data_IF_503566366216
#
_entry.id   IF_503566366216
#
_cell.length_a   1.000
_cell.length_b   1.000
_cell.length_c   1.000
_cell.angle_alpha   90.00
_cell.angle_beta   90.00
_cell.angle_gamma   90.00
#
_symmetry.space_group_name_H-M   'P 1'
#
loop_
_entity.id
_entity.type
_entity.pdbx_description
1 polymer ?
#
# COMPACT_ATOMS: atom_id res chain seq x y z
N UNK A 1 17.38 8.54 23.27
CA UNK A 1 17.01 7.17 22.56
C UNK A 1 15.55 7.25 22.24
N UNK A 2 14.84 6.67 23.28
CA UNK A 2 13.70 6.50 23.30
C UNK A 2 12.42 7.14 22.43
N UNK A 3 13.08 8.73 22.84
CA UNK A 3 12.01 10.01 22.16
C UNK A 3 12.85 9.88 20.34
N UNK A 4 13.49 9.84 19.92
CA UNK A 4 14.08 9.43 18.78
C UNK A 4 13.03 8.28 17.93
N UNK A 5 13.28 7.45 18.91
CA UNK A 5 12.27 6.14 18.24
C UNK A 5 11.25 6.53 17.89
N UNK A 6 10.66 7.03 18.53
CA UNK A 6 9.25 7.76 18.62
C UNK A 6 9.06 8.65 17.59
N UNK A 7 9.99 9.75 17.26
CA UNK A 7 9.94 10.22 16.26
C UNK A 7 10.22 9.63 14.90
N UNK A 8 11.09 8.72 15.08
CA UNK A 8 11.16 7.78 13.65
C UNK A 8 9.65 7.20 13.53
N UNK A 9 9.19 6.27 14.26
CA UNK A 9 7.88 5.51 14.32
C UNK A 9 6.50 6.91 13.73
N UNK A 10 6.74 8.22 14.17
CA UNK A 10 5.63 8.82 13.87
C UNK A 10 5.96 9.28 12.66
N UNK A 11 7.11 9.28 12.22
CA UNK A 11 7.60 10.30 10.82
C UNK A 11 7.34 8.44 9.83
N UNK A 12 7.34 7.32 9.70
CA UNK A 12 6.91 6.53 8.83
C UNK A 12 5.16 5.73 9.09
N UNK A 13 4.68 7.07 10.10
CA UNK A 13 3.43 6.58 9.86
C UNK A 13 2.97 5.38 10.03
N UNK A 14 3.56 5.03 11.31
CA UNK A 14 3.12 3.34 11.88
C UNK A 14 1.64 2.78 11.47
N UNK A 15 0.73 3.91 11.80
CA UNK A 15 -0.66 3.81 11.76
C UNK A 15 -1.40 3.26 10.53
N UNK A 16 -0.80 4.17 9.14
CA UNK A 16 -0.88 3.40 7.62
C UNK A 16 -0.47 1.96 8.00
N UNK A 17 0.22 1.31 8.23
CA UNK A 17 0.57 0.10 7.88
C UNK A 17 -1.03 -0.78 7.91
N UNK A 18 -2.04 -0.57 8.53
CA UNK A 18 -3.48 -1.35 8.52
C UNK A 18 -3.68 -0.88 6.90
N UNK A 19 -3.44 -0.24 5.99
CA UNK A 19 -3.88 -0.38 4.37
C UNK A 19 -3.26 -1.56 3.91
N UNK A 20 -1.49 -2.06 4.12
CA UNK A 20 -1.22 -3.00 3.59
C UNK A 20 -1.43 -4.13 4.27
N UNK A 21 -1.37 -4.25 5.48
CA UNK A 21 -0.91 -5.41 6.81
C UNK A 21 -2.33 -6.77 6.45
N UNK A 22 -3.67 -6.42 6.23
CA UNK A 22 -5.02 -6.93 6.37
C UNK A 22 -4.53 -7.81 4.68
N UNK A 23 -4.13 -7.06 4.03
CA UNK A 23 -4.14 -8.02 2.51
C UNK A 23 -3.20 -9.02 2.23
N UNK A 24 -1.72 -8.18 3.37
CA UNK A 24 -0.63 -9.58 3.10
C UNK A 24 -1.44 -10.65 3.78
N UNK A 25 -2.08 -10.70 5.21
CA UNK A 25 -3.05 -11.85 5.91
C UNK A 25 -3.87 -12.39 4.95
N UNK A 26 -4.85 -11.36 4.09
CA UNK A 26 -5.61 -12.08 2.97
C UNK A 26 -4.62 -12.74 1.95
N UNK A 27 -4.04 -12.59 1.25
CA UNK A 27 -3.14 -13.29 0.21
C UNK A 27 -2.33 -14.37 1.00
N UNK A 28 -1.90 -14.37 2.54
CA UNK A 28 -1.18 -15.55 3.02
C UNK A 28 -2.70 -16.72 3.32
N UNK A 29 -3.88 -16.29 3.65
CA UNK A 29 -4.81 -17.18 3.77
C UNK A 29 -5.14 -17.94 2.60
N UNK A 30 -5.84 -17.03 1.77
CA UNK A 30 -6.52 -17.39 0.78
C UNK A 30 -5.35 -18.65 -0.07
N UNK A 31 -3.97 -18.14 -0.14
CA UNK A 31 -3.22 -19.03 -0.83
C UNK A 31 -2.82 -19.97 -0.43
N UNK A 32 -2.52 -20.06 1.40
CA UNK A 32 -2.32 -21.38 1.99
C UNK A 32 -3.42 -22.18 1.53
N UNK A 33 -5.25 -22.10 1.75
CA UNK A 33 -5.90 -22.69 2.04
C UNK A 33 -6.42 -22.84 0.30
N UNK A 34 -6.01 -22.54 -0.35
CA UNK A 34 -6.35 -22.71 -2.07
C UNK A 34 -5.25 -24.13 -2.12
N UNK A 35 -4.04 -23.34 -2.08
CA UNK A 35 -2.88 -24.48 -2.52
C UNK A 35 -2.66 -25.63 -1.52
N UNK A 36 -2.06 -25.43 -0.40
CA UNK A 36 -1.97 -26.73 0.39
C UNK A 36 -3.51 -26.96 1.25
N UNK A 37 -4.33 -26.57 1.00
CA UNK A 37 -5.68 -27.20 1.96
C UNK A 37 -5.33 -26.91 3.20
N UNK A 38 -4.44 -26.09 4.06
CA UNK A 38 -4.66 -26.23 5.37
C UNK A 38 -4.72 -24.58 5.62
N UNK A 39 -4.34 -23.86 6.81
CA UNK A 39 -4.19 -22.69 7.36
C UNK A 39 -2.43 -22.41 7.49
N UNK A 40 -2.45 -21.43 7.54
CA UNK A 40 -0.85 -21.06 7.20
C UNK A 40 0.09 -21.47 8.95
N UNK A 41 1.05 -21.69 8.94
CA UNK A 41 1.65 -21.98 10.01
C UNK A 41 2.08 -21.07 11.18
N UNK A 42 2.48 -20.71 12.89
CA UNK A 42 2.30 -19.97 13.18
C UNK A 42 3.97 -18.86 12.72
N UNK A 43 4.76 -19.94 12.51
CA UNK A 43 5.92 -18.97 12.07
C UNK A 43 5.96 -18.56 10.74
N UNK A 44 4.62 -18.80 9.75
CA UNK A 44 4.75 -18.34 8.87
C UNK A 44 3.69 -16.52 8.97
N UNK A 45 2.91 -16.72 10.11
CA UNK A 45 2.54 -15.42 10.62
C UNK A 45 3.53 -14.27 11.22
N UNK A 46 4.34 -15.10 11.76
CA UNK A 46 5.68 -14.03 12.29
C UNK A 46 6.49 -13.88 11.67
N UNK A 47 6.74 -14.19 10.50
CA UNK A 47 7.62 -14.10 9.62
C UNK A 47 7.56 -12.98 8.21
N UNK A 48 5.61 -12.47 8.24
CA UNK A 48 5.45 -11.89 7.10
C UNK A 48 4.80 -10.42 8.17
N UNK A 49 4.58 -10.78 9.47
CA UNK A 49 4.65 -9.59 9.98
C UNK A 49 6.72 -8.36 9.96
N UNK A 50 7.24 -9.48 10.07
CA UNK A 50 8.62 -9.01 10.07
C UNK A 50 8.91 -8.50 8.58
N UNK A 51 8.55 -9.39 7.61
CA UNK A 51 8.93 -8.61 6.10
C UNK A 51 7.84 -7.84 6.08
N UNK A 52 6.75 -7.65 6.47
CA UNK A 52 5.64 -6.19 6.22
C UNK A 52 6.20 -4.84 6.94
N UNK A 53 6.04 -5.09 8.09
CA UNK A 53 7.11 -4.38 8.96
C UNK A 53 8.68 -3.77 8.18
N UNK A 54 9.40 -4.81 7.53
CA UNK A 54 10.97 -4.59 7.29
C UNK A 54 10.61 -3.49 5.89
N UNK A 55 9.22 -3.91 5.15
CA UNK A 55 9.34 -3.75 3.65
C UNK A 55 8.48 -2.13 3.78
N UNK A 56 7.67 -2.17 4.57
CA UNK A 56 7.09 -0.83 5.10
C UNK A 56 8.33 0.25 5.66
N UNK A 57 8.92 0.00 6.54
CA UNK A 57 9.71 0.71 7.24
C UNK A 57 10.67 1.13 5.84
N UNK A 58 11.15 0.37 5.36
CA UNK A 58 12.34 0.74 4.44
C UNK A 58 11.60 1.41 3.49
N UNK A 59 10.54 1.48 2.61
CA UNK A 59 10.22 2.45 1.78
C UNK A 59 9.66 3.64 2.35
N UNK A 60 9.08 4.06 3.41
CA UNK A 60 8.82 5.29 4.50
C UNK A 60 9.57 5.92 4.71
N UNK A 61 10.96 5.75 5.27
CA UNK A 61 11.88 6.40 5.70
C UNK A 61 12.91 6.35 4.23
N UNK A 62 12.58 5.81 3.23
CA UNK A 62 13.54 5.78 1.92
C UNK A 62 12.80 7.01 0.84
N UNK A 63 11.31 7.36 1.11
CA UNK A 63 10.44 7.97 0.93
C UNK A 63 10.47 9.76 1.26
N UNK A 64 10.97 9.60 2.92
CA UNK A 64 11.16 10.72 3.40
C UNK A 64 12.30 11.19 2.77
N UNK A 65 13.62 10.55 3.10
CA UNK A 65 14.98 10.80 2.73
C UNK A 65 14.65 11.23 1.69
N UNK A 66 14.11 10.64 0.47
CA UNK A 66 14.54 11.02 -1.09
C UNK A 66 14.15 12.09 -1.43
N UNK A 67 12.65 12.34 -0.93
CA UNK A 67 12.28 13.33 -0.79
C UNK A 67 12.06 14.88 -0.06
N UNK A 68 13.38 14.89 0.95
CA UNK A 68 13.43 15.86 1.92
C UNK A 68 13.82 17.28 1.55
N UNK A 69 14.51 17.33 0.08
CA UNK A 69 14.47 18.57 -0.08
C UNK A 69 13.24 19.22 -0.72
N UNK A 70 12.41 18.46 -1.69
CA UNK A 70 10.91 19.13 -1.78
C UNK A 70 9.78 19.23 -0.43
N UNK A 71 9.95 18.07 0.32
CA UNK A 71 9.27 18.49 1.47
C UNK A 71 9.74 19.77 2.22
N UNK A 72 10.86 20.37 2.23
CA UNK A 72 11.06 21.51 2.77
C UNK A 72 10.92 22.69 2.31
N UNK A 73 10.27 22.42 0.86
CA UNK A 73 9.55 23.79 -0.03
C UNK A 73 8.57 24.06 0.18
N UNK A 74 7.88 22.41 0.47
CA UNK A 74 6.20 22.30 0.12
C UNK A 74 5.70 22.90 1.50
N UNK A 75 4.76 23.92 1.85
CA UNK A 75 4.32 24.67 2.60
C UNK A 75 3.52 23.27 3.92
N UNK A 76 2.96 22.14 3.27
CA UNK A 76 2.34 21.19 4.22
C UNK A 76 3.37 20.10 4.49
N UNK A 77 4.66 20.18 4.13
CA UNK A 77 5.34 19.11 4.37
C UNK A 77 6.85 19.63 5.01
N UNK A 78 7.14 21.07 5.42
CA UNK A 78 8.18 21.57 6.09
C UNK A 78 8.21 21.39 7.44
N UNK A 79 7.70 20.98 8.07
CA UNK A 79 7.82 20.47 9.18
C UNK A 79 7.74 19.04 9.44
N UNK A 80 8.12 18.72 8.53
CA UNK A 80 7.89 16.97 9.22
C UNK A 80 9.78 16.73 9.64
N UNK A 81 10.18 15.53 9.82
CA UNK A 81 10.88 15.28 11.04
C UNK A 81 12.25 15.62 10.33
N UNK A 82 12.72 15.31 9.45
CA UNK A 82 14.05 15.23 8.24
C UNK A 82 14.01 16.96 7.79
N UNK A 83 13.14 18.00 7.15
CA UNK A 83 13.44 19.10 7.00
C UNK A 83 13.56 19.80 8.15
N UNK A 84 13.02 19.39 9.44
CA UNK A 84 12.88 20.00 10.49
C UNK A 84 14.35 20.15 11.60
N UNK A 85 14.85 19.26 10.85
CA UNK A 85 15.91 18.35 11.82
C UNK A 85 15.84 17.91 12.92
N UNK A 86 14.62 17.56 12.95
CA UNK A 86 14.43 16.20 14.68
C UNK A 86 15.36 15.11 14.43
N UNK A 87 15.49 14.31 12.99
CA UNK A 87 16.50 13.56 12.83
C UNK A 87 17.33 13.64 11.79
N UNK A 88 18.36 12.95 12.27
CA UNK A 88 20.12 13.28 10.90
C UNK A 88 19.39 12.21 10.01
N UNK A 89 20.04 12.38 8.72
CA UNK A 89 20.30 11.79 7.49
C UNK A 89 20.29 10.55 7.83
N UNK A 90 21.97 10.23 8.89
CA UNK A 90 22.70 9.02 9.10
C UNK A 90 21.37 8.17 9.96
N UNK A 91 20.71 8.89 10.88
CA UNK A 91 20.10 7.82 11.60
C UNK A 91 18.60 7.20 10.48
N UNK A 92 18.36 8.04 9.95
CA UNK A 92 17.45 7.55 8.49
C UNK A 92 18.13 6.27 7.97
N UNK A 93 19.10 6.91 7.42
CA UNK A 93 19.72 5.65 6.78
C UNK A 93 20.26 4.27 7.52
N UNK A 94 20.55 4.84 8.83
CA UNK A 94 20.70 3.19 9.33
C UNK A 94 19.39 2.29 9.97
N UNK A 95 18.37 3.42 9.79
CA UNK A 95 17.26 2.68 9.66
C UNK A 95 16.76 1.88 8.56
N UNK A 96 16.93 2.48 7.31
CA UNK A 96 16.16 1.68 6.09
C UNK A 96 17.10 0.62 5.98
N UNK A 97 18.85 0.63 6.36
CA UNK A 97 19.46 -0.41 5.74
C UNK A 97 18.74 -1.86 7.35
N UNK A 98 18.46 -1.57 8.49
CA UNK A 98 18.65 -2.31 9.67
C UNK A 98 16.62 -2.78 8.64
N UNK A 99 15.55 -1.76 8.24
CA UNK A 99 14.52 -2.57 8.20
C UNK A 99 14.68 -3.39 6.82
N UNK A 100 15.48 -3.04 5.63
CA UNK A 100 15.97 -4.19 4.35
C UNK A 100 16.76 -5.47 5.17
N UNK A 101 17.51 -5.63 6.26
CA UNK A 101 17.41 -6.12 6.76
C UNK A 101 16.70 -7.42 7.33
N UNK A 102 15.72 -7.12 8.22
CA UNK A 102 14.54 -7.28 8.42
C UNK A 102 13.89 -8.03 7.43
N UNK A 103 13.85 -7.18 6.62
CA UNK A 103 12.93 -8.19 5.53
C UNK A 103 13.45 -8.99 4.16
N UNK A 104 14.98 -8.73 4.40
CA UNK A 104 15.28 -10.12 3.81
C UNK A 104 15.12 -11.25 5.04
N UNK A 105 15.80 -11.56 5.81
CA UNK A 105 15.89 -12.53 7.80
C UNK A 105 14.84 -12.85 7.05
N UNK A 106 13.25 -12.44 7.31
CA UNK A 106 12.45 -12.73 7.19
C UNK A 106 11.32 -13.58 5.67
N UNK A 107 12.38 -12.77 4.52
CA UNK A 107 11.50 -13.40 3.30
C UNK A 107 12.76 -15.44 3.29
N UNK A 108 14.15 -14.84 3.54
CA UNK A 108 14.76 -16.30 3.79
C UNK A 108 14.41 -17.34 4.82
N UNK A 109 13.24 -17.40 5.73
CA UNK A 109 12.55 -17.95 6.68
C UNK A 109 11.10 -18.27 6.47
N UNK A 110 10.83 -17.62 5.34
CA UNK A 110 9.09 -17.92 4.70
C UNK A 110 9.57 -18.74 3.27
N UNK A 111 10.09 -18.76 2.36
CA UNK A 111 10.33 -19.48 1.17
C UNK A 111 11.48 -18.54 -0.19
N UNK A 112 11.97 -20.48 -0.74
CA UNK A 112 12.95 -19.50 -1.91
C UNK A 112 12.10 -18.56 -2.92
N UNK A 113 11.42 -18.81 -3.11
CA UNK A 113 10.62 -18.15 -4.22
C UNK A 113 10.49 -16.46 -3.44
N UNK A 114 10.25 -16.80 -2.14
CA UNK A 114 9.92 -15.14 -2.01
C UNK A 114 11.55 -14.26 -2.07
N UNK A 115 12.88 -15.12 -1.95
CA UNK A 115 13.74 -14.73 -1.66
C UNK A 115 14.17 -14.22 -3.28
N UNK A 116 14.10 -15.32 -4.10
CA UNK A 116 13.98 -14.69 -5.73
C UNK A 116 12.97 -13.37 -5.98
N UNK A 117 12.08 -13.15 -5.38
CA UNK A 117 11.36 -11.64 -5.56
C UNK A 117 11.69 -10.78 -5.19
N UNK A 118 12.84 -10.77 -3.59
CA UNK A 118 13.58 -9.82 -3.27
C UNK A 118 13.97 -9.09 -4.17
N UNK A 119 14.93 -8.81 -5.24
CA UNK A 119 15.50 -7.76 -5.80
C UNK A 119 14.30 -6.91 -6.79
N UNK A 120 13.51 -7.65 -7.19
CA UNK A 120 12.18 -7.04 -7.55
C UNK A 120 11.28 -5.95 -6.89
N UNK A 121 10.84 -6.27 -5.24
CA UNK A 121 10.51 -5.70 -4.67
C UNK A 121 11.17 -4.59 -3.84
N UNK A 122 12.79 -4.57 -3.80
CA UNK A 122 13.96 -3.97 -2.95
C UNK A 122 13.80 -2.90 -4.15
N UNK A 123 13.81 -3.10 -5.80
CA UNK A 123 13.76 -2.26 -6.74
C UNK A 123 12.87 -1.31 -6.79
N UNK A 124 11.21 -1.66 -6.36
CA UNK A 124 9.85 -1.20 -6.15
C UNK A 124 10.03 -0.42 -5.07
N UNK A 125 10.41 -1.30 -3.84
CA UNK A 125 10.42 0.37 -2.88
C UNK A 125 11.57 1.45 -2.90
N UNK A 126 12.19 1.08 -3.98
CA UNK A 126 13.16 2.29 -3.56
C UNK A 126 12.60 3.69 -5.15
N UNK A 127 12.05 2.57 -6.17
CA UNK A 127 12.23 3.48 -7.19
C UNK A 127 10.54 4.61 -7.29
N UNK A 128 9.83 3.94 -6.94
CA UNK A 128 8.58 4.54 -6.25
C UNK A 128 8.21 6.23 -5.97
N UNK A 129 9.58 6.05 -4.89
CA UNK A 129 9.70 7.53 -4.11
C UNK A 129 10.58 8.62 -5.16
N UNK A 130 11.11 8.07 -6.44
CA UNK A 130 11.56 8.64 -7.36
C UNK A 130 10.71 9.27 -8.64
N UNK A 131 9.51 8.37 -8.75
CA UNK A 131 8.93 8.60 -10.20
C UNK A 131 8.30 10.07 -10.29
N UNK A 132 8.07 10.39 -9.16
CA UNK A 132 7.24 11.78 -9.12
C UNK A 132 8.32 12.32 -10.48
N UNK A 133 9.70 12.95 -9.69
CA UNK A 133 10.81 13.42 -10.53
C UNK A 133 10.41 13.26 -12.36
N UNK A 134 10.18 11.94 -12.71
CA UNK A 134 10.04 12.08 -14.38
C UNK A 134 9.00 11.49 -14.76
N UNK A 135 7.54 10.96 -13.88
CA UNK A 135 6.18 10.52 -14.70
C UNK A 135 5.20 10.50 -13.50
N UNK A 136 4.17 10.55 -14.31
CA UNK A 136 2.73 11.31 -13.69
C UNK A 136 1.96 10.04 -13.18
N UNK A 137 2.27 9.02 -14.28
CA UNK A 137 2.22 7.03 -12.99
C UNK A 137 2.76 7.01 -11.57
N UNK A 138 3.58 7.73 -11.10
CA UNK A 138 3.86 7.73 -9.63
C UNK A 138 2.74 6.94 -8.69
N UNK A 139 1.65 6.94 -8.98
CA UNK A 139 0.58 6.19 -8.08
C UNK A 139 0.43 5.40 -8.84
N UNK A 140 0.94 4.66 -9.95
CA UNK A 140 0.41 3.79 -10.43
C UNK A 140 1.47 2.62 -10.04
N UNK A 141 2.91 3.24 -9.92
CA UNK A 141 4.07 2.51 -9.46
C UNK A 141 4.00 2.56 -7.73
N UNK A 142 3.40 3.34 -7.40
CA UNK A 142 3.48 3.27 -5.66
C UNK A 142 2.02 2.09 -5.37
N UNK A 143 1.10 1.88 -5.91
CA UNK A 143 0.00 0.91 -6.03
C UNK A 143 0.53 -0.36 -6.15
N UNK A 144 1.51 -0.34 -7.70
CA UNK A 144 2.25 -1.92 -7.64
C UNK A 144 3.14 -2.09 -6.44
N UNK A 145 3.63 -1.07 -6.08
CA UNK A 145 4.84 -1.59 -5.18
C UNK A 145 3.89 -1.89 -3.49
N UNK A 146 2.97 -1.34 -3.41
CA UNK A 146 2.66 -1.75 -2.02
C UNK A 146 1.11 -3.20 -2.27
N UNK A 147 0.62 -2.71 -3.77
CA UNK A 147 0.21 -4.55 -4.33
C UNK A 147 1.09 -5.78 -3.66
N UNK A 148 2.24 -5.29 -3.67
CA UNK A 148 3.11 -6.80 -2.94
C UNK A 148 2.87 -7.52 -2.15
N UNK A 149 2.08 -6.51 -0.93
CA UNK A 149 2.17 -6.89 0.32
C UNK A 149 0.88 -8.17 0.49
N UNK A 150 -0.16 -8.38 -0.22
CA UNK A 150 -0.88 -9.64 -0.45
C UNK A 150 -0.37 -10.35 -1.14
N UNK A 151 0.33 -10.30 -2.90
CA UNK A 151 1.19 -11.17 -3.68
C UNK A 151 2.30 -12.04 -2.44
N UNK A 152 2.89 -11.20 -2.28
CA UNK A 152 3.90 -11.74 -0.84
C UNK A 152 3.75 -12.67 -0.05
N UNK A 153 2.55 -12.21 0.53
CA UNK A 153 2.09 -13.16 1.67
C UNK A 153 1.59 -14.80 0.87
N UNK A 154 0.69 -14.50 -0.41
CA UNK A 154 0.54 -15.86 -1.02
C UNK A 154 2.14 -16.40 -1.28
N UNK A 155 3.25 -15.82 -1.89
CA UNK A 155 4.40 -16.28 -2.49
C UNK A 155 5.26 -17.14 -1.16
N UNK A 156 5.03 -16.29 0.26
CA UNK A 156 5.29 -16.77 1.84
C UNK A 156 4.84 -17.87 2.05
N UNK A 157 3.18 -18.64 1.67
CA UNK A 157 2.96 -20.13 2.22
C UNK A 157 2.77 -20.84 1.33
N UNK A 158 3.05 -20.45 -0.28
CA UNK A 158 2.54 -21.47 -1.43
C UNK A 158 3.76 -21.48 -2.36
N UNK A 159 4.60 -20.80 -2.29
CA UNK A 159 5.93 -21.01 -3.00
C UNK A 159 5.66 -20.91 -4.73
N UNK A 160 3.90 -20.10 -4.96
CA UNK A 160 3.83 -20.01 -6.63
C UNK A 160 2.84 -18.79 -6.83
N UNK A 161 3.05 -18.49 -8.02
CA UNK A 161 2.30 -17.83 -8.44
C UNK A 161 0.90 -17.91 -9.09
N UNK A 162 -0.25 -17.81 -8.63
CA UNK A 162 -1.14 -18.23 -9.33
C UNK A 162 -2.11 -17.03 -9.91
N UNK A 163 -3.06 -16.79 -10.97
CA UNK A 163 -3.81 -16.03 -11.32
C UNK A 163 -4.25 -15.57 -10.19
N UNK A 164 -5.18 -15.98 -9.61
CA UNK A 164 -5.70 -15.91 -8.03
C UNK A 164 -5.19 -14.92 -7.55
N UNK A 165 -3.71 -15.05 -7.24
CA UNK A 165 -2.78 -14.55 -6.72
C UNK A 165 -2.35 -12.96 -7.09
N UNK A 166 -2.51 -13.16 -8.89
CA UNK A 166 -2.29 -11.97 -9.63
C UNK A 166 -3.40 -10.73 -9.60
N UNK A 167 -4.71 -11.87 -9.38
CA UNK A 167 -5.74 -10.67 -9.82
C UNK A 167 -5.78 -10.08 -8.24
N UNK A 168 -5.49 -10.86 -6.88
CA UNK A 168 -5.80 -9.87 -6.02
C UNK A 168 -4.82 -8.94 -5.91
N UNK A 169 -3.69 -9.08 -6.24
CA UNK A 169 -2.76 -8.19 -6.49
C UNK A 169 -2.87 -6.91 -7.32
N UNK A 170 -2.99 -7.39 -8.36
CA UNK A 170 -3.95 -6.12 -9.20
C UNK A 170 -5.34 -5.59 -8.72
N UNK A 171 -6.05 -5.77 -8.08
CA UNK A 171 -7.03 -5.30 -7.14
C UNK A 171 -6.46 -4.23 -6.01
N UNK A 172 -5.40 -4.43 -5.57
CA UNK A 172 -4.83 -4.11 -4.19
C UNK A 172 -3.88 -2.46 -4.78
N UNK A 173 -2.91 -3.04 -5.85
CA UNK A 173 -2.25 -2.04 -6.38
C UNK A 173 -3.32 -1.25 -7.18
N UNK A 174 -4.64 -1.33 -7.78
CA UNK A 174 -5.24 -0.16 -8.39
C UNK A 174 -6.40 0.63 -7.61
N UNK A 175 -6.69 -0.15 -6.46
CA UNK A 175 -7.19 0.56 -5.50
C UNK A 175 -6.40 1.58 -4.47
N UNK A 176 -4.98 1.15 -4.09
CA UNK A 176 -4.05 2.22 -4.07
C UNK A 176 -3.78 3.11 -4.57
N UNK A 177 -3.35 2.76 -5.65
CA UNK A 177 -3.41 4.05 -6.62
C UNK A 177 -4.43 4.65 -6.97
N UNK A 178 -5.78 4.27 -7.15
CA UNK A 178 -7.09 4.98 -7.08
C UNK A 178 -7.16 6.30 -5.67
N UNK A 179 -7.11 6.29 -4.50
CA UNK A 179 -7.00 6.25 -2.89
C UNK A 179 -5.51 7.53 -3.11
N UNK A 180 -4.20 7.15 -3.43
CA UNK A 180 -3.32 8.20 -3.67
C UNK A 180 -3.41 9.27 -4.44
N UNK A 181 -4.23 8.58 -5.74
CA UNK A 181 -4.13 9.86 -6.86
C UNK A 181 -5.58 11.02 -6.15
N UNK A 182 -6.20 10.53 -5.54
CA UNK A 182 -7.30 11.38 -4.16
C UNK A 182 -6.54 11.84 -3.08
N UNK A 183 -5.42 11.41 -2.76
CA UNK A 183 -4.48 12.24 -1.63
C UNK A 183 -3.80 13.48 -2.21
N UNK A 184 -3.29 13.12 -3.51
CA UNK A 184 -2.16 13.89 -4.22
C UNK A 184 -2.82 15.66 -4.23
N UNK A 185 -4.26 15.18 -4.88
CA UNK A 185 -4.85 16.43 -5.21
C UNK A 185 -4.71 17.71 -4.18
N UNK A 186 -4.34 17.46 -3.36
CA UNK A 186 -4.03 18.33 -2.04
C UNK A 186 -2.41 19.37 -3.03
N UNK A 187 -1.75 18.68 -3.60
CA UNK A 187 -0.27 19.19 -4.00
C UNK A 187 -0.54 19.29 -5.44
N UNK A 188 -1.41 19.55 -5.79
CA UNK A 188 -1.94 19.58 -7.17
C UNK A 188 -1.12 21.01 -8.29
N UNK A 189 -1.18 21.72 -7.08
CA UNK A 189 -0.61 23.19 -7.98
C UNK A 189 0.98 23.22 -7.18
N UNK A 190 0.96 22.98 -6.54
CA UNK A 190 2.56 23.14 -5.46
C UNK A 190 3.17 22.13 -6.66
N UNK A 191 2.80 21.22 -6.98
CA UNK A 191 3.47 19.72 -8.18
C UNK A 191 3.74 20.58 -9.32
N UNK A 192 2.92 21.40 -9.49
CA UNK A 192 2.72 21.72 -10.94
C UNK A 192 4.18 23.23 -10.75
N UNK A 193 4.28 23.88 -10.24
CA UNK A 193 4.69 24.70 -10.34
C UNK A 193 6.21 24.04 -10.29
N UNK A 194 6.51 23.18 -9.35
CA UNK A 194 7.86 23.07 -9.45
C UNK A 194 8.18 21.96 -10.01
N UNK A 195 7.40 21.52 -11.11
CA UNK A 195 8.07 20.58 -12.31
C UNK A 195 7.85 18.93 -12.01
N UNK A 196 6.85 18.86 -10.66
CA UNK A 196 6.57 17.32 -10.32
C UNK A 196 5.61 16.93 -10.87
N UNK A 197 5.77 15.50 -11.35
CA UNK A 197 4.77 14.77 -12.43
C UNK A 197 3.91 14.25 -11.12
N UNK A 198 2.56 14.27 -11.41
CA UNK A 198 1.34 13.30 -10.65
C UNK A 198 0.42 13.52 -11.25
N UNK A 199 -0.39 12.57 -10.99
CA UNK A 199 -2.23 12.58 -11.94
C UNK A 199 -2.51 14.19 -12.35
N UNK A 200 -2.75 14.64 -10.64
CA UNK A 200 -3.08 16.15 -10.65
C UNK A 200 -2.72 17.08 -10.85
N UNK A 201 -1.52 16.71 -11.04
CA UNK A 201 -0.61 17.91 -11.77
C UNK A 201 -0.91 17.75 -12.76
N UNK A 202 -0.59 16.79 -14.01
CA UNK A 202 -0.71 17.16 -14.92
C UNK A 202 -2.17 16.97 -15.51
N UNK A 203 -2.93 16.35 -15.00
CA UNK A 203 -4.41 16.85 -15.96
C UNK A 203 -5.41 17.43 -15.01
N UNK A 204 -4.68 18.08 -13.92
CA UNK A 204 -5.97 18.56 -13.49
C UNK A 204 -6.66 17.98 -12.28
N UNK A 205 -6.79 18.56 -11.48
CA UNK A 205 -7.62 18.08 -10.14
C UNK A 205 -9.11 17.00 -10.91
N UNK A 206 -9.88 17.83 -11.17
CA UNK A 206 -11.09 17.05 -12.23
C UNK A 206 -10.83 15.73 -12.73
N UNK A 207 -9.82 15.95 -13.50
CA UNK A 207 -9.49 14.81 -14.30
C UNK A 207 -9.08 13.98 -13.66
N UNK A 208 -7.85 13.97 -12.65
CA UNK A 208 -7.33 13.58 -11.94
C UNK A 208 -8.72 12.61 -10.93
N UNK A 209 -9.37 13.46 -10.51
CA UNK A 209 -10.27 12.56 -9.56
C UNK A 209 -11.18 11.49 -10.05
N UNK A 210 -11.39 11.72 -11.72
CA UNK A 210 -12.19 10.62 -13.00
C UNK A 210 -10.69 9.80 -13.06
N UNK A 211 -9.81 9.51 -13.05
CA UNK A 211 -9.10 8.83 -13.15
C UNK A 211 -8.59 7.97 -11.84
N UNK A 212 -8.99 8.00 -10.99
CA UNK A 212 -9.11 7.52 -9.80
C UNK A 212 -9.98 6.74 -9.16
N UNK A 213 -11.21 7.51 -10.04
CA UNK A 213 -12.70 6.59 -10.18
C UNK A 213 -12.73 5.56 -11.19
N UNK A 214 -11.75 5.91 -12.12
CA UNK A 214 -11.76 4.25 -12.95
C UNK A 214 -10.86 3.09 -12.38
N UNK A 215 -9.73 3.71 -11.59
CA UNK A 215 -8.82 3.01 -10.69
C UNK A 215 -9.43 2.20 -9.50
N UNK A 216 -10.31 2.61 -8.86
CA UNK A 216 -10.99 1.69 -8.07
C UNK A 216 -12.63 0.98 -8.83
N UNK A 217 -13.13 1.21 -10.02
CA UNK A 217 -13.66 0.85 -10.55
C UNK A 217 -13.11 -0.38 -10.94
N UNK A 218 -12.16 -0.38 -11.63
CA UNK A 218 -11.16 -1.86 -12.33
C UNK A 218 -10.86 -2.38 -11.08
N UNK A 219 -10.54 -2.11 -9.60
CA UNK A 219 -10.04 -2.88 -8.51
C UNK A 219 -11.39 -3.74 -7.79
N UNK A 220 -12.49 -2.78 -7.73
CA UNK A 220 -14.12 -3.41 -7.43
C UNK A 220 -13.88 -4.67 -8.43
N UNK A 221 -13.87 -4.52 -9.84
CA UNK A 221 -13.92 -5.73 -10.50
C UNK A 221 -13.25 -6.80 -10.21
N UNK A 222 -11.68 -6.42 -10.07
CA UNK A 222 -10.95 -7.55 -9.78
C UNK A 222 -11.65 -8.10 -8.87
N UNK A 223 -11.38 -7.27 -7.43
CA UNK A 223 -12.46 -7.97 -5.86
C UNK A 223 -13.49 -9.05 -6.43
N UNK A 224 -14.48 -8.49 -7.67
CA UNK A 224 -15.49 -9.22 -7.89
C UNK A 224 -14.99 -10.57 -8.46
N UNK A 225 -14.37 -10.64 -9.25
CA UNK A 225 -13.55 -11.55 -10.25
C UNK A 225 -13.14 -12.84 -9.05
N UNK A 226 -12.55 -12.08 -8.13
CA UNK A 226 -11.98 -13.89 -7.22
C UNK A 226 -13.29 -14.62 -6.37
N UNK A 227 -14.24 -13.79 -6.44
CA UNK A 227 -15.43 -14.50 -6.14
C UNK A 227 -15.91 -15.71 -7.23
N UNK A 228 -15.72 -15.41 -8.37
CA UNK A 228 -15.98 -16.28 -9.72
C UNK A 228 -15.12 -17.24 -9.82
N UNK A 229 -13.57 -17.01 -9.78
CA UNK A 229 -12.61 -18.10 -10.07
C UNK A 229 -12.00 -18.95 -8.57
N UNK A 230 -12.10 -18.61 -7.87
CA UNK A 230 -11.90 -19.32 -6.30
C UNK A 230 -12.46 -20.35 -5.81
N UNK A 231 -13.69 -20.22 -6.94
CA UNK A 231 -14.94 -21.54 -6.30
C UNK A 231 -15.03 -21.74 -4.30
N UNK A 232 -13.94 -21.18 -3.44
CA UNK A 232 -13.44 -20.97 -1.92
C UNK A 232 -14.43 -19.62 -1.89
N UNK A 233 -14.39 -18.84 -2.23
CA UNK A 233 -14.77 -17.85 -1.37
C UNK A 233 -16.31 -17.63 -2.33
N UNK A 234 -17.03 -17.68 -0.68
CA UNK A 234 -18.84 -17.63 -0.96
C UNK A 234 -19.53 -15.95 -0.46
N UNK A 235 -20.61 -16.01 0.16
CA UNK A 235 -21.33 -15.09 -0.03
C UNK A 235 -20.61 -13.50 1.09
N UNK A 236 -19.89 -14.20 2.08
CA UNK A 236 -19.51 -13.31 3.39
C UNK A 236 -18.86 -12.65 2.45
N UNK A 237 -17.53 -13.24 1.68
CA UNK A 237 -16.40 -12.56 0.60
C UNK A 237 -17.31 -11.51 0.41
N UNK A 238 -18.37 -12.14 -0.67
CA UNK A 238 -19.59 -10.77 -1.73
C UNK A 238 -19.68 -10.12 -1.07
N UNK A 239 -20.32 -9.66 0.24
CA UNK A 239 -20.85 -9.03 1.46
C UNK A 239 -19.70 -7.62 1.52
N UNK A 240 -18.35 -8.34 1.89
CA UNK A 240 -17.26 -7.63 2.48
C UNK A 240 -17.02 -6.83 0.92
N UNK A 241 -16.92 -7.10 -0.70
CA UNK A 241 -16.76 -6.69 -2.02
C UNK A 241 -17.63 -5.38 -1.90
N UNK A 242 -18.87 -6.05 -1.84
CA UNK A 242 -20.31 -4.79 -1.68
C UNK A 242 -19.60 -3.24 -0.75
N UNK A 243 -19.58 -3.51 0.25
CA UNK A 243 -19.26 -2.71 1.23
C UNK A 243 -17.56 -2.03 0.75
N UNK A 244 -16.79 -2.86 -0.01
CA UNK A 244 -15.66 -2.09 0.25
C UNK A 244 -15.98 -1.16 -1.33
N UNK A 245 -16.76 -1.62 -2.40
CA UNK A 245 -17.58 -0.96 -3.09
C UNK A 245 -18.26 0.90 -2.82
N UNK A 246 -19.14 -0.02 -1.84
CA UNK A 246 -20.20 1.20 -1.57
C UNK A 246 -18.97 2.59 -0.68
N UNK A 247 -18.17 1.78 0.08
CA UNK A 247 -16.54 2.65 0.57
C UNK A 247 -16.11 4.19 -0.45
N UNK A 248 -15.67 3.03 -1.86
CA UNK A 248 -14.98 3.57 -2.66
C UNK A 248 -15.90 4.92 -3.32
N UNK A 249 -17.16 4.38 -3.45
CA UNK A 249 -18.10 5.03 -3.92
C UNK A 249 -18.42 6.80 -2.71
N UNK A 250 -18.34 6.55 -1.60
CA UNK A 250 -18.42 7.29 -0.82
C UNK A 250 -17.28 8.46 -0.70
N UNK A 251 -15.86 7.93 -0.73
CA UNK A 251 -15.14 8.40 -0.71
C UNK A 251 -14.89 9.38 -2.13
N UNK A 252 -15.44 8.93 -3.19
CA UNK A 252 -15.21 9.85 -4.14
C UNK A 252 -16.57 10.80 -4.26
N UNK A 253 -17.50 10.84 -3.36
CA UNK A 253 -19.03 11.84 -2.88
C UNK A 253 -18.53 13.04 -2.26
N UNK A 254 -16.87 12.62 -0.98
CA UNK A 254 -16.45 13.51 -0.07
C UNK A 254 -15.49 14.54 -0.52
N UNK A 255 -14.75 13.85 -2.08
CA UNK A 255 -14.09 15.14 -2.73
C UNK A 255 -14.62 15.17 -3.64
N UNK A 256 -14.48 16.57 -4.05
CA UNK A 256 -14.58 17.29 -5.40
C UNK A 256 -13.57 18.16 -5.53
N UNK A 257 -13.48 18.53 -7.01
CA UNK A 257 -13.15 19.85 -7.77
C UNK A 257 -12.65 20.72 -6.68
N UNK A 258 -13.96 21.15 -6.16
CA UNK A 258 -14.16 22.69 -5.75
C UNK A 258 -14.30 22.13 -3.69
N UNK A 259 -14.05 21.04 -3.50
CA UNK A 259 -13.97 20.60 -1.96
C UNK A 259 -12.79 19.68 -1.79
N UNK A 260 -11.94 20.05 -1.19
CA UNK A 260 -10.53 19.42 -1.23
C UNK A 260 -11.19 18.67 0.83
N UNK A 261 -11.64 19.29 1.56
CA UNK A 261 -11.52 19.89 2.74
C UNK A 261 -11.63 18.16 3.41
N UNK A 262 -11.91 17.58 3.08
CA UNK A 262 -12.27 16.05 3.73
C UNK A 262 -10.91 14.94 2.67
N UNK A 263 -10.06 15.50 2.28
CA UNK A 263 -9.06 14.67 1.07
C UNK A 263 -8.11 13.84 2.07
N UNK A 264 -8.02 14.17 3.95
CA UNK A 264 -7.61 13.39 4.70
C UNK A 264 -8.54 12.02 5.48
N UNK A 265 -9.89 12.82 5.33
CA UNK A 265 -10.67 11.57 5.88
C UNK A 265 -10.86 10.38 4.62
N UNK A 266 -11.21 11.30 3.68
CA UNK A 266 -11.35 10.18 2.34
C UNK A 266 -9.68 9.08 2.40
N UNK A 267 -8.50 10.08 2.66
CA UNK A 267 -7.78 9.26 2.53
C UNK A 267 -7.45 7.77 3.51
N UNK A 268 -7.04 8.63 5.39
CA UNK A 268 -7.04 7.54 5.75
C UNK A 268 -7.88 6.80 6.64
N UNK A 269 -9.23 6.82 7.42
CA UNK A 269 -10.06 6.26 8.00
C UNK A 269 -10.71 5.40 7.24
N UNK A 270 -11.00 5.68 5.58
CA UNK A 270 -11.72 5.29 4.41
C UNK A 270 -11.11 3.88 4.13
N UNK A 271 -9.82 4.34 3.78
CA UNK A 271 -8.86 3.24 2.80
C UNK A 271 -8.51 2.30 4.27
N UNK A 272 -7.89 2.23 5.42
CA UNK A 272 -7.74 1.83 6.53
C UNK A 272 -9.12 0.50 7.13
N UNK A 273 -10.46 1.33 6.92
CA UNK A 273 -11.23 0.42 7.00
C UNK A 273 -11.54 -0.71 6.51
N UNK A 274 -11.53 -0.09 4.90
CA UNK A 274 -11.66 -1.19 3.86
C UNK A 274 -11.16 -2.36 3.68
N UNK A 275 -9.60 -2.03 3.94
CA UNK A 275 -8.32 -2.96 4.32
C UNK A 275 -8.83 -4.26 5.17
N UNK A 276 -9.60 -3.45 6.07
CA UNK A 276 -9.64 -4.34 7.43
C UNK A 276 -11.08 -5.46 6.69
N UNK A 277 -12.16 -4.26 6.55
CA UNK A 277 -13.54 -4.88 5.88
C UNK A 277 -12.83 -6.09 5.19
N UNK A 278 -12.16 -5.98 4.39
CA UNK A 278 -12.00 -7.21 3.47
C UNK A 278 -11.38 -8.23 3.56
N UNK A 279 -10.47 -8.18 4.72
CA UNK A 279 -9.79 -9.49 5.38
C UNK A 279 -10.82 -10.19 6.02
N UNK A 280 -11.78 -9.18 7.09
CA UNK A 280 -12.61 -9.99 7.97
C UNK A 280 -13.52 -10.82 7.08
N UNK A 281 -14.07 -10.19 6.09
CA UNK A 281 -15.32 -10.97 5.39
C UNK A 281 -14.70 -11.81 5.07
N UNK A 282 -13.49 -11.75 3.96
CA UNK A 282 -12.81 -13.31 3.50
C UNK A 282 -12.27 -13.97 4.37
N UNK A 283 -11.97 -13.31 5.91
CA UNK A 283 -11.79 -14.72 6.80
C UNK A 283 -13.08 -15.51 6.93
N UNK A 284 -14.00 -14.77 7.44
CA UNK A 284 -15.13 -15.39 8.45
C UNK A 284 -16.14 -15.97 6.99
N UNK A 285 -15.92 -15.92 5.75
CA UNK A 285 -16.39 -16.65 4.66
C UNK A 285 -15.10 -18.00 4.86
N UNK A 286 -14.27 -18.04 4.71
CA UNK A 286 -13.09 -19.16 5.22
C UNK A 286 -13.50 -20.04 6.23
N UNK A 287 -13.43 -19.55 7.43
CA UNK A 287 -13.95 -20.32 8.45
C UNK A 287 -15.42 -20.56 8.89
N UNK A 288 -16.01 -20.68 7.98
CA UNK A 288 -17.59 -21.26 7.71
C UNK A 288 -17.45 -22.62 6.72
#
# INVERSE_FOLDING_TARGET
MIRKLKIILEMIKFEHTVFALPFAFMGTIVGSIIINGRFPEWMDWVWIVVAMFGARSAAMSLNRLIDERIDRDNPRTADRAIPSGLVSKMEVLLFIVVSFALLFIAAFQLNPLAVVFLPLAVFLLVIYSYTKRFTWMCHIVLGLTIGFAPLGGWIAVTGQITWTAIILYLAVALWIAGFDVVYATQDAEYDRERGLYSIPSRFGVAKGLMIARGLHIASFCAFLMLFFITGLLGWIYLIGVIIAGLMMLYQHSLVTKNDLSRVMFAFFPMNGTLSVVMFCFTMGDILL
#
